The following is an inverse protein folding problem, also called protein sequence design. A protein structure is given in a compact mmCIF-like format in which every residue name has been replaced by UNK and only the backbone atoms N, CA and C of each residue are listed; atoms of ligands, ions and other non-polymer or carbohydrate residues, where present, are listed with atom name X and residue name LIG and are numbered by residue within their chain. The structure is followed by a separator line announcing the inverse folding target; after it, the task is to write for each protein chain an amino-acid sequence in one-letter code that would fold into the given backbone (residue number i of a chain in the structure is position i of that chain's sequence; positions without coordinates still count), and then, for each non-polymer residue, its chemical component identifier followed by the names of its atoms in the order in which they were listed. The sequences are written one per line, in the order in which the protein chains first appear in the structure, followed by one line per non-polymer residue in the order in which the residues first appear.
data_IF_709199038703
#
_entry.id   IF_709199038703
#
_cell.length_a   1.000
_cell.length_b   1.000
_cell.length_c   1.000
_cell.angle_alpha   90.00
_cell.angle_beta   90.00
_cell.angle_gamma   90.00
#
_symmetry.space_group_name_H-M   'P 1'
#
loop_
_entity.id
_entity.type
_entity.pdbx_description
1 polymer ?
#
# COMPACT_ATOMS: atom_id res chain seq x y z
N UNK A 1 -23.47 -5.71 -15.78
CA UNK A 1 -22.84 -5.69 -14.63
C UNK A 1 -21.67 -5.12 -14.03
N UNK A 2 -21.25 -4.08 -13.34
CA UNK A 2 -20.12 -3.97 -12.61
C UNK A 2 -20.36 -4.00 -11.34
N UNK A 3 -18.86 -5.50 -11.12
CA UNK A 3 -18.66 -5.83 -10.20
C UNK A 3 -17.82 -4.76 -9.29
N UNK A 4 -18.86 -4.45 -8.25
CA UNK A 4 -19.04 -3.51 -7.04
C UNK A 4 -17.56 -3.21 -6.32
N UNK A 5 -16.68 -2.81 -6.76
CA UNK A 5 -15.40 -3.01 -6.15
C UNK A 5 -14.24 -2.34 -7.41
N UNK A 6 -13.06 -1.08 -6.78
CA UNK A 6 -12.24 -0.58 -7.91
C UNK A 6 -11.28 -1.80 -8.26
N UNK A 7 -11.29 -2.95 -6.75
CA UNK A 7 -10.18 -3.40 -6.70
C UNK A 7 -10.65 -5.02 -7.42
N UNK A 8 -9.76 -5.72 -8.60
CA UNK A 8 -9.75 -6.81 -9.60
C UNK A 8 -9.47 -7.67 -8.40
N UNK A 9 -10.15 -8.61 -7.91
CA UNK A 9 -9.89 -9.92 -7.18
C UNK A 9 -9.20 -10.73 -7.42
N UNK A 10 -8.64 -12.06 -6.69
CA UNK A 10 -7.69 -12.74 -6.95
C UNK A 10 -8.20 -13.90 -7.96
N UNK A 11 -9.60 -13.80 -7.85
CA UNK A 11 -10.56 -14.69 -8.72
C UNK A 11 -9.96 -14.28 -10.19
N UNK A 12 -10.94 -13.00 -10.43
CA UNK A 12 -10.65 -12.21 -11.87
C UNK A 12 -9.45 -12.46 -12.52
N UNK A 13 -8.02 -12.19 -11.40
CA UNK A 13 -6.75 -11.93 -12.28
C UNK A 13 -6.35 -13.61 -12.54
N UNK A 14 -6.77 -14.58 -12.11
CA UNK A 14 -6.38 -15.60 -12.34
C UNK A 14 -7.34 -16.15 -13.47
N UNK A 15 -8.62 -16.10 -13.50
CA UNK A 15 -9.33 -15.89 -15.36
C UNK A 15 -8.52 -14.90 -16.21
N UNK A 16 -8.44 -13.99 -15.76
CA UNK A 16 -7.45 -13.15 -16.75
C UNK A 16 -6.36 -13.70 -17.00
N UNK A 17 -5.46 -14.34 -16.49
CA UNK A 17 -3.96 -14.71 -16.78
C UNK A 17 -3.90 -16.37 -17.51
N UNK A 18 -5.38 -16.86 -17.31
CA UNK A 18 -5.63 -17.72 -18.31
C UNK A 18 -6.22 -17.56 -19.58
N UNK A 19 -6.94 -16.55 -20.06
CA UNK A 19 -7.42 -16.04 -20.86
C UNK A 19 -6.12 -15.29 -21.49
N UNK A 20 -5.07 -14.83 -21.10
CA UNK A 20 -4.08 -14.21 -21.51
C UNK A 20 -3.44 -15.23 -22.09
N UNK A 21 -2.55 -16.32 -21.52
CA UNK A 21 -2.42 -17.74 -22.03
C UNK A 21 -2.62 -18.13 -23.09
N UNK A 22 -4.06 -18.26 -23.39
CA UNK A 22 -4.69 -18.76 -24.73
C UNK A 22 -4.69 -18.01 -25.36
N UNK A 23 -3.82 -16.58 -25.55
CA UNK A 23 -3.23 -16.11 -26.11
C UNK A 23 -4.61 -14.77 -27.13
N UNK A 24 -5.73 -14.20 -25.84
CA UNK A 24 -6.56 -13.39 -26.47
C UNK A 24 -6.01 -12.19 -25.90
N UNK A 25 -6.47 -11.13 -26.90
CA UNK A 25 -6.33 -9.71 -26.84
C UNK A 25 -6.92 -9.28 -25.36
N UNK A 26 -6.16 -8.07 -24.79
CA UNK A 26 -6.78 -7.26 -23.65
C UNK A 26 -8.15 -7.21 -23.85
N UNK A 27 -8.44 -5.84 -24.82
CA UNK A 27 -10.10 -5.81 -25.13
C UNK A 27 -10.66 -6.99 -24.95
N UNK A 28 -10.82 -8.13 -25.66
CA UNK A 28 -11.71 -9.53 -25.26
C UNK A 28 -11.71 -9.98 -24.52
N UNK A 29 -10.18 -9.70 -23.30
CA UNK A 29 -10.37 -9.77 -21.93
C UNK A 29 -11.08 -9.16 -21.54
N UNK A 30 -11.26 -7.53 -21.42
CA UNK A 30 -12.25 -7.32 -20.84
C UNK A 30 -13.69 -7.07 -20.95
N UNK A 31 -13.73 -7.60 -21.82
CA UNK A 31 -15.22 -7.99 -22.35
C UNK A 31 -16.00 -9.17 -21.87
N UNK A 32 -14.80 -10.13 -21.30
CA UNK A 32 -15.20 -11.37 -20.52
C UNK A 32 -15.51 -11.23 -19.43
N UNK A 33 -14.38 -10.67 -18.58
CA UNK A 33 -14.64 -10.26 -17.44
C UNK A 33 -15.57 -8.87 -16.91
N UNK A 34 -15.57 -8.21 -17.80
CA UNK A 34 -16.62 -6.85 -17.24
C UNK A 34 -15.81 -5.68 -16.80
N UNK A 35 -13.94 -5.53 -17.37
CA UNK A 35 -13.15 -4.59 -17.19
C UNK A 35 -12.86 -3.93 -18.11
N UNK A 36 -12.28 -2.06 -17.78
CA UNK A 36 -12.03 -1.74 -18.98
C UNK A 36 -10.43 -2.45 -19.07
N UNK A 37 -10.38 -2.06 -20.61
CA UNK A 37 -8.88 -2.55 -21.33
C UNK A 37 -8.00 -2.09 -20.27
N UNK A 38 -7.52 -0.36 -19.99
CA UNK A 38 -6.79 -0.32 -19.26
C UNK A 38 -6.39 -0.95 -17.65
N UNK A 39 -7.36 -1.53 -17.12
CA UNK A 39 -7.29 -2.10 -15.73
C UNK A 39 -6.50 -3.60 -16.33
N UNK A 40 -7.21 -4.13 -17.60
CA UNK A 40 -6.29 -5.47 -17.72
C UNK A 40 -5.12 -5.11 -17.93
N UNK A 41 -4.44 -4.19 -19.05
CA UNK A 41 -3.20 -3.78 -19.47
C UNK A 41 -2.11 -4.06 -18.05
N UNK A 42 -3.00 -2.90 -16.99
CA UNK A 42 -2.41 -2.74 -15.81
C UNK A 42 -2.26 -3.88 -15.09
N UNK A 43 -3.21 -5.00 -15.16
CA UNK A 43 -3.04 -6.19 -14.26
C UNK A 43 -1.70 -7.16 -14.58
N UNK A 44 -2.04 -7.22 -16.51
CA UNK A 44 -0.96 -8.23 -16.90
C UNK A 44 0.42 -7.55 -16.48
N UNK A 45 0.95 -6.00 -16.97
CA UNK A 45 1.70 -5.36 -16.85
C UNK A 45 2.59 -5.69 -14.96
N UNK A 46 1.31 -5.88 -13.76
CA UNK A 46 1.80 -5.74 -12.93
C UNK A 46 2.47 -7.21 -12.51
N UNK A 47 1.52 -8.15 -13.29
CA UNK A 47 1.89 -9.73 -12.84
C UNK A 47 3.21 -9.94 -13.82
N UNK A 48 3.50 -9.43 -14.80
CA UNK A 48 5.15 -9.66 -15.57
C UNK A 48 5.97 -9.01 -13.94
N UNK A 49 5.69 -8.14 -13.77
CA UNK A 49 6.76 -7.41 -12.69
C UNK A 49 6.72 -8.30 -11.39
N UNK A 50 5.29 -8.84 -10.80
CA UNK A 50 5.37 -9.20 -9.43
C UNK A 50 5.42 -10.35 -8.94
N UNK A 51 4.95 -11.16 -10.20
CA UNK A 51 4.52 -12.60 -10.67
C UNK A 51 3.47 -13.42 -9.45
N UNK A 52 2.77 -11.96 -8.81
CA UNK A 52 1.59 -12.67 -7.87
C UNK A 52 0.37 -11.66 -8.11
N UNK A 53 -0.57 -12.90 -7.89
CA UNK A 53 -2.04 -12.49 -8.08
C UNK A 53 -2.73 -11.85 -7.17
N UNK A 54 -1.81 -11.97 -5.75
CA UNK A 54 -2.23 -11.19 -4.96
C UNK A 54 -1.84 -9.55 -5.16
N UNK A 55 -2.93 -8.81 -4.98
CA UNK A 55 -2.32 -7.55 -4.58
C UNK A 55 -1.54 -6.64 -3.49
N UNK A 56 -0.35 -6.17 -4.00
CA UNK A 56 0.27 -5.60 -2.81
C UNK A 56 -0.62 -4.79 -1.78
N UNK A 57 -0.37 -4.53 -0.21
CA UNK A 57 -1.26 -3.93 0.36
C UNK A 57 -0.45 -2.24 0.01
N UNK A 58 -1.39 -1.30 -0.30
CA UNK A 58 -1.17 0.32 -0.67
C UNK A 58 -0.11 0.49 0.66
N UNK A 59 0.69 1.03 0.52
CA UNK A 59 1.82 1.43 1.20
C UNK A 59 1.95 3.21 1.29
N UNK A 60 1.27 3.21 2.85
CA UNK A 60 0.44 4.85 2.60
C UNK A 60 2.62 5.69 3.17
N UNK A 61 2.43 6.91 2.99
CA UNK A 61 3.75 7.54 3.29
C UNK A 61 4.22 7.11 4.96
N UNK A 62 6.05 6.81 4.25
CA UNK A 62 6.68 5.52 5.70
C UNK A 62 6.41 6.87 7.24
N UNK A 63 6.05 6.55 8.47
CA UNK A 63 6.02 7.29 9.39
C UNK A 63 7.22 7.87 9.52
N UNK A 64 7.43 9.18 9.82
CA UNK A 64 8.49 9.82 10.13
C UNK A 64 9.17 9.71 11.70
N UNK A 65 8.45 8.72 12.10
CA UNK A 65 8.52 7.88 13.87
C UNK A 65 8.66 6.83 13.88
N UNK A 66 9.84 6.35 14.06
CA UNK A 66 9.63 4.83 14.95
C UNK A 66 8.96 4.37 15.93
N UNK A 67 8.79 3.10 16.13
CA UNK A 67 7.59 2.85 17.25
C UNK A 67 8.21 3.14 18.79
N UNK A 68 9.40 2.89 18.66
CA UNK A 68 10.11 3.25 20.20
C UNK A 68 10.13 4.85 20.19
N UNK A 69 10.36 5.64 19.29
CA UNK A 69 9.96 7.42 19.31
C UNK A 69 8.46 7.28 19.89
N UNK A 70 7.86 6.67 18.94
CA UNK A 70 6.06 6.81 19.60
C UNK A 70 6.11 6.40 21.26
N UNK A 71 6.61 5.45 21.49
CA UNK A 71 6.70 4.63 22.77
C UNK A 71 6.97 5.92 24.07
N UNK A 72 8.16 6.57 23.45
CA UNK A 72 8.86 7.22 24.45
C UNK A 72 8.18 8.73 24.36
N UNK A 73 7.35 9.04 23.06
CA UNK A 73 6.19 9.98 23.70
C UNK A 73 5.17 9.99 24.24
N UNK A 74 4.68 8.87 24.30
CA UNK A 74 3.49 8.43 24.99
C UNK A 74 4.03 8.68 26.74
N UNK A 75 4.97 8.00 26.97
CA UNK A 75 5.60 7.67 28.02
C UNK A 75 5.92 9.43 28.79
N UNK A 76 6.32 10.16 27.81
CA UNK A 76 6.98 11.38 28.74
C UNK A 76 5.78 12.04 28.76
N UNK A 77 4.25 12.32 28.51
CA UNK A 77 3.61 12.61 28.16
C UNK A 77 2.62 11.97 29.19
N UNK A 78 2.56 10.66 29.74
CA UNK A 78 1.85 9.91 30.83
C UNK A 78 3.06 10.35 32.00
N UNK A 79 4.15 10.54 32.24
CA UNK A 79 5.06 10.92 33.63
C UNK A 79 5.05 12.68 33.64
N UNK A 80 4.60 13.04 32.75
CA UNK A 80 4.61 14.77 33.09
C UNK A 80 3.69 14.93 32.04
N UNK A 81 2.12 15.22 32.45
CA UNK A 81 1.29 15.00 31.54
C UNK A 81 1.21 16.99 31.00
N UNK A 82 1.81 18.42 31.92
CA UNK A 82 1.96 19.40 31.36
C UNK A 82 3.14 19.54 30.61
N UNK A 83 4.30 18.73 29.91
CA UNK A 83 5.34 19.21 29.34
C UNK A 83 4.85 19.25 27.73
N UNK A 84 5.70 20.31 27.45
CA UNK A 84 5.21 21.20 26.24
C UNK A 84 6.03 20.08 25.13
N UNK A 85 5.38 20.20 24.06
CA UNK A 85 5.45 19.20 22.51
C UNK A 85 6.69 19.66 22.02
N UNK A 86 7.72 20.84 22.11
CA UNK A 86 8.32 21.23 21.91
C UNK A 86 10.10 20.66 22.32
N UNK A 87 9.63 20.42 23.69
CA UNK A 87 10.56 19.78 25.02
C UNK A 87 10.47 18.66 24.60
N UNK A 88 9.33 17.44 24.41
CA UNK A 88 9.13 16.33 23.69
C UNK A 88 10.45 15.84 22.36
N UNK A 89 9.96 17.12 21.81
CA UNK A 89 10.34 16.87 20.32
C UNK A 89 12.40 17.03 20.32
N UNK A 90 12.64 18.06 21.19
CA UNK A 90 13.64 18.23 21.63
C UNK A 90 14.61 17.18 22.09
N UNK A 91 13.88 16.55 23.29
CA UNK A 91 14.45 15.10 23.60
C UNK A 91 14.40 14.13 22.33
N UNK A 92 13.47 14.09 21.90
CA UNK A 92 13.37 12.61 21.36
C UNK A 92 14.80 13.02 19.90
N UNK A 93 15.02 14.10 19.29
CA UNK A 93 16.14 14.41 18.70
C UNK A 93 17.58 14.31 19.22
N UNK A 94 17.80 15.02 20.46
CA UNK A 94 19.03 14.19 21.49
C UNK A 94 19.24 13.47 21.53
N UNK A 95 18.04 12.13 22.19
CA UNK A 95 18.00 10.55 22.48
C UNK A 95 18.32 9.68 21.51
N UNK A 96 17.48 10.02 20.27
CA UNK A 96 17.23 9.16 18.72
C UNK A 96 18.54 9.88 17.75
N UNK A 97 19.24 11.00 18.23
CA UNK A 97 20.60 11.07 17.02
C UNK A 97 19.93 11.74 16.22
N UNK A 98 18.84 12.30 16.00
CA UNK A 98 17.88 12.67 14.89
C UNK A 98 18.40 13.77 14.06
N UNK A 99 19.19 14.10 13.61
CA UNK A 99 19.21 15.23 12.74
C UNK A 99 18.71 15.79 11.38
N UNK A 100 18.08 17.20 11.56
CA UNK A 100 16.56 17.66 10.41
C UNK A 100 17.20 17.48 9.40
N UNK A 101 16.71 16.39 8.27
CA UNK A 101 16.66 16.64 7.06
C UNK A 101 15.58 17.33 6.18
#
# INVERSE_FOLDING_TARGET
MHLKGNDITPEEKKIVLKVTNEGKTSPEIGTIVGRSHSAIQRLISNYNSLKSVISKPRNGRPSKLTNCEKSYIIKSMCLNPRTITSQIANEIRKKFEKNSS
#
